data_IF_469958125309
#
_entry.id   IF_469958125309
#
_cell.length_a   1.000
_cell.length_b   1.000
_cell.length_c   1.000
_cell.angle_alpha   90.00
_cell.angle_beta   90.00
_cell.angle_gamma   90.00
#
_symmetry.space_group_name_H-M   'P 1'
#
loop_
_entity.id
_entity.type
_entity.pdbx_description
1 polymer ?
#
# COMPACT_ATOMS: atom_id res chain seq x y z
N UNK A 1 41.05 -36.78 -34.23
CA UNK A 1 40.34 -36.06 -32.69
C UNK A 1 39.80 -35.00 -33.10
N UNK A 2 38.35 -35.27 -33.03
CA UNK A 2 37.35 -33.82 -32.92
C UNK A 2 37.16 -33.48 -31.91
N UNK A 3 37.37 -31.69 -31.83
CA UNK A 3 36.93 -31.11 -30.62
C UNK A 3 35.52 -30.85 -30.60
N UNK A 4 34.34 -31.34 -29.52
CA UNK A 4 33.46 -30.97 -29.31
C UNK A 4 33.85 -29.71 -29.02
N UNK A 5 32.42 -28.18 -29.74
CA UNK A 5 32.68 -27.28 -29.21
C UNK A 5 31.33 -27.26 -28.43
N UNK A 6 31.03 -26.97 -26.98
CA UNK A 6 29.93 -27.07 -26.56
C UNK A 6 28.82 -25.72 -26.65
N UNK A 7 27.82 -25.65 -26.89
CA UNK A 7 27.26 -24.58 -26.94
C UNK A 7 26.50 -24.18 -25.03
N UNK A 8 27.15 -23.07 -25.04
CA UNK A 8 26.65 -22.52 -23.53
C UNK A 8 25.16 -21.38 -24.17
N UNK A 9 24.13 -22.37 -24.34
CA UNK A 9 22.91 -21.22 -24.02
C UNK A 9 23.36 -20.83 -22.16
N UNK A 10 23.08 -19.11 -22.67
CA UNK A 10 23.09 -18.52 -21.35
C UNK A 10 21.46 -18.80 -21.09
N UNK A 11 20.65 -19.01 -20.20
CA UNK A 11 19.26 -18.78 -20.00
C UNK A 11 19.28 -17.63 -19.03
N UNK A 12 19.24 -16.42 -19.71
CA UNK A 12 18.68 -15.40 -18.48
C UNK A 12 17.66 -15.38 -17.66
N UNK A 13 18.00 -15.76 -16.69
CA UNK A 13 16.59 -15.47 -15.80
C UNK A 13 16.69 -14.01 -15.20
N UNK A 14 15.22 -13.79 -16.42
CA UNK A 14 14.66 -12.49 -15.62
C UNK A 14 13.53 -12.68 -14.63
N UNK A 15 14.11 -12.16 -13.58
CA UNK A 15 12.84 -12.44 -12.77
C UNK A 15 11.16 -12.12 -13.06
N UNK A 16 10.38 -12.21 -12.42
CA UNK A 16 9.32 -12.20 -13.47
C UNK A 16 8.43 -10.55 -13.18
N UNK A 17 8.54 -9.85 -14.02
CA UNK A 17 7.94 -8.00 -13.69
C UNK A 17 6.71 -8.65 -13.25
N UNK A 18 5.73 -9.88 -12.74
CA UNK A 18 4.53 -9.90 -12.59
C UNK A 18 3.89 -9.36 -11.18
N UNK A 19 3.97 -8.61 -10.43
CA UNK A 19 3.49 -8.31 -10.00
C UNK A 19 2.49 -7.46 -9.85
N UNK A 20 2.37 -6.64 -11.08
CA UNK A 20 1.71 -5.17 -11.21
C UNK A 20 0.38 -5.03 -12.54
N UNK A 21 0.46 -6.32 -12.91
CA UNK A 21 -0.32 -6.74 -14.48
C UNK A 21 -1.73 -7.14 -13.36
N UNK A 22 -2.59 -6.34 -14.16
CA UNK A 22 -4.38 -6.41 -13.67
C UNK A 22 -4.76 -5.59 -12.04
N UNK A 23 -3.76 -4.75 -11.70
CA UNK A 23 -4.66 -4.28 -10.37
C UNK A 23 -4.85 -2.39 -11.40
N UNK A 24 -4.51 -2.36 -12.96
CA UNK A 24 -5.38 -0.91 -12.93
C UNK A 24 -4.05 0.30 -13.09
N UNK A 25 -4.80 1.20 -12.76
CA UNK A 25 -3.70 2.71 -12.55
C UNK A 25 -4.35 3.23 -11.15
N UNK A 26 -3.88 2.70 -9.99
CA UNK A 26 -3.73 2.41 -8.80
C UNK A 26 -3.55 3.77 -8.23
N UNK A 27 -2.05 4.11 -8.79
CA UNK A 27 -1.55 5.99 -8.78
C UNK A 27 -2.35 6.91 -9.10
N UNK A 28 -2.94 6.87 -9.51
CA UNK A 28 -4.14 7.49 -10.43
C UNK A 28 -5.08 7.68 -9.96
N UNK A 29 -5.72 6.40 -8.89
CA UNK A 29 -6.83 6.01 -8.59
C UNK A 29 -6.60 7.02 -7.02
N UNK A 30 -5.73 6.37 -6.22
CA UNK A 30 -5.27 7.16 -5.13
C UNK A 30 -5.08 8.50 -4.79
N UNK A 31 -5.09 9.26 -5.89
CA UNK A 31 -4.41 10.51 -6.34
C UNK A 31 -5.81 11.07 -6.42
N UNK A 32 -6.71 10.49 -7.41
CA UNK A 32 -8.19 11.50 -7.57
C UNK A 32 -8.96 11.03 -6.47
N UNK A 33 -8.74 10.41 -5.72
CA UNK A 33 -9.62 9.62 -4.25
C UNK A 33 -9.07 10.12 -2.74
N UNK A 34 -7.96 10.38 -2.95
CA UNK A 34 -7.07 10.94 -1.33
C UNK A 34 -6.78 11.51 -0.89
N UNK A 35 -6.41 12.17 -2.55
CA UNK A 35 -5.17 13.95 -2.52
C UNK A 35 -5.82 14.99 -2.55
N UNK A 36 -5.41 15.90 -2.14
CA UNK A 36 -5.87 17.43 -2.50
C UNK A 36 -5.24 17.94 -3.84
N UNK A 37 -6.19 18.59 -4.37
CA UNK A 37 -5.68 18.94 -6.10
C UNK A 37 -3.90 18.98 -6.09
N UNK A 38 -3.40 20.15 -4.97
CA UNK A 38 -2.29 20.31 -4.82
C UNK A 38 -1.08 19.50 -4.53
N UNK A 39 -1.56 18.58 -4.21
CA UNK A 39 -0.77 17.31 -3.41
C UNK A 39 0.44 16.40 -4.30
N UNK A 40 1.21 16.40 -4.25
CA UNK A 40 2.51 15.47 -5.13
C UNK A 40 2.05 13.94 -4.07
N UNK A 41 2.48 12.94 -4.81
CA UNK A 41 1.93 11.57 -4.12
C UNK A 41 3.54 11.42 -4.34
N UNK A 42 4.17 10.85 -3.02
CA UNK A 42 5.53 10.52 -2.94
C UNK A 42 5.67 9.26 -2.35
N UNK A 43 4.53 8.25 -2.16
CA UNK A 43 5.14 7.06 -1.45
C UNK A 43 3.30 6.31 -1.89
N UNK A 44 2.44 5.21 -1.86
CA UNK A 44 1.58 4.42 -1.68
C UNK A 44 1.93 3.06 -1.71
N UNK A 45 1.17 2.17 -0.92
CA UNK A 45 0.72 1.49 -0.91
C UNK A 45 -0.69 0.48 -0.81
N UNK A 46 -0.88 -0.04 -2.01
CA UNK A 46 -2.15 -0.69 -2.12
C UNK A 46 -1.97 -2.47 -1.28
N UNK A 47 -2.95 -2.84 -0.72
CA UNK A 47 -3.05 -3.57 0.41
C UNK A 47 -4.07 -4.60 0.20
N UNK A 48 -4.50 -5.25 -0.78
CA UNK A 48 -6.07 -6.56 -1.23
C UNK A 48 -5.84 -7.41 -0.15
N UNK A 49 -6.74 -7.75 -0.34
CA UNK A 49 -7.67 -8.76 0.63
C UNK A 49 -6.98 -10.22 -0.22
N UNK A 50 -6.65 -9.91 -1.36
CA UNK A 50 -5.72 -11.52 -2.03
C UNK A 50 -4.68 -10.80 -3.13
N UNK A 51 -3.52 -11.90 -2.95
CA UNK A 51 -2.82 -11.48 -4.11
C UNK A 51 -2.71 -11.51 -5.26
N UNK A 52 -3.86 -11.82 -6.03
CA UNK A 52 -3.97 -12.02 -7.46
C UNK A 52 -5.34 -10.87 -7.36
N UNK A 53 -5.20 -10.18 -8.43
CA UNK A 53 -6.19 -8.85 -8.84
C UNK A 53 -7.58 -9.28 -9.27
N UNK A 54 -7.54 -10.70 -10.15
CA UNK A 54 -8.77 -11.00 -10.64
C UNK A 54 -9.89 -11.53 -9.34
N UNK A 55 -9.19 -12.14 -8.12
CA UNK A 55 -9.95 -12.39 -6.81
C UNK A 55 -10.23 -11.48 -5.63
N UNK A 56 -9.28 -10.58 -5.90
CA UNK A 56 -9.35 -9.91 -4.93
C UNK A 56 -10.50 -8.76 -4.85
N UNK A 57 -11.24 -8.55 -3.99
CA UNK A 57 -12.23 -7.86 -3.32
C UNK A 57 -12.77 -6.65 -2.75
N UNK A 58 -11.30 -6.68 -1.60
CA UNK A 58 -11.31 -5.29 -1.08
C UNK A 58 -10.08 -4.78 -0.59
N UNK A 59 -9.78 -3.59 -0.87
CA UNK A 59 -8.45 -3.00 -0.24
C UNK A 59 -8.30 -2.11 0.59
N UNK A 60 -7.32 -1.71 1.39
CA UNK A 60 -7.07 -0.74 1.99
C UNK A 60 -5.65 -0.05 1.07
N UNK A 61 -6.11 1.17 0.54
CA UNK A 61 -5.45 2.03 -0.19
C UNK A 61 -4.53 3.36 0.27
N UNK A 62 -3.22 2.98 0.71
CA UNK A 62 -2.68 4.43 1.58
C UNK A 62 -1.93 4.84 0.62
N UNK A 63 -1.65 6.69 0.94
CA UNK A 63 -0.81 7.35 0.17
C UNK A 63 -0.41 8.37 0.82
N UNK A 64 1.11 8.52 0.92
CA UNK A 64 1.76 9.20 1.18
C UNK A 64 2.17 10.67 0.43
N UNK A 65 1.68 11.59 0.56
CA UNK A 65 2.02 12.87 -0.02
C UNK A 65 2.78 14.38 0.36
N UNK A 66 3.73 15.14 -0.30
CA UNK A 66 3.34 16.48 0.08
C UNK A 66 2.67 17.25 -0.44
N UNK A 67 2.36 18.42 -0.15
CA UNK A 67 1.85 20.02 -0.42
C UNK A 67 2.92 21.00 -0.20
N UNK A 68 2.65 21.40 -1.59
CA UNK A 68 3.96 22.37 -2.28
C UNK A 68 4.04 23.80 -1.49
N UNK A 69 2.85 23.81 -0.23
CA UNK A 69 2.82 24.98 0.72
C UNK A 69 3.16 24.73 1.90
N UNK A 70 3.17 23.13 2.86
CA UNK A 70 3.10 22.59 3.64
C UNK A 70 4.52 22.52 4.44
N UNK A 71 5.25 22.74 3.98
CA UNK A 71 6.87 22.53 4.40
C UNK A 71 7.10 21.35 4.39
N UNK A 72 8.45 20.89 4.76
CA UNK A 72 8.79 19.80 4.77
C UNK A 72 8.39 18.08 5.51
N UNK A 73 6.69 18.40 5.70
CA UNK A 73 6.22 16.95 6.29
C UNK A 73 5.21 16.58 5.26
N UNK A 74 5.86 14.93 5.15
CA UNK A 74 4.86 13.79 4.53
C UNK A 74 3.25 13.38 5.14
N UNK A 75 2.38 13.96 4.63
CA UNK A 75 1.22 13.80 5.05
C UNK A 75 0.80 12.06 4.61
N UNK A 76 -0.41 11.19 5.25
CA UNK A 76 -1.06 10.08 4.93
C UNK A 76 -2.51 10.50 4.89
N UNK A 77 -2.76 9.57 3.94
CA UNK A 77 -4.27 9.62 3.82
C UNK A 77 -4.52 7.81 3.47
N UNK A 78 -5.89 7.44 3.75
CA UNK A 78 -6.08 6.07 3.62
C UNK A 78 -7.39 6.22 3.27
N UNK A 79 -8.18 4.99 2.28
CA UNK A 79 -9.30 4.98 2.19
C UNK A 79 -8.90 3.36 1.93
N UNK A 80 -10.58 2.85 1.66
CA UNK A 80 -10.81 1.38 1.51
C UNK A 80 -11.40 1.88 0.03
N UNK A 81 -11.45 0.40 -0.54
CA UNK A 81 -11.63 0.31 -1.88
C UNK A 81 -12.46 -1.28 -2.14
N UNK A 82 -13.74 -1.15 -2.96
CA UNK A 82 -14.23 -2.36 -3.02
C UNK A 82 -13.83 -2.86 -4.91
N UNK A 83 -13.57 -4.11 -5.39
CA UNK A 83 -13.37 -4.43 -6.50
C UNK A 83 -14.66 -4.73 -7.08
N UNK A 84 -14.80 -3.89 -8.46
CA UNK A 84 -16.10 -4.19 -9.27
C UNK A 84 -16.20 -5.03 -10.67
N UNK A 85 -14.67 -5.79 -10.72
CA UNK A 85 -14.66 -6.88 -11.66
C UNK A 85 -13.93 -6.15 -12.75
N UNK A 86 -14.24 -4.35 -12.80
CA UNK A 86 -13.65 -4.05 -13.84
C UNK A 86 -12.65 -2.94 -13.27
N UNK A 87 -12.53 -2.92 -11.42
CA UNK A 87 -11.84 -2.07 -11.58
C UNK A 87 -11.90 -1.79 -10.06
N UNK A 88 -11.59 -0.48 -9.49
CA UNK A 88 -12.00 -0.16 -7.62
C UNK A 88 -12.96 0.49 -8.11
N UNK A 89 -13.57 0.63 -7.00
CA UNK A 89 -14.12 1.42 -6.51
C UNK A 89 -14.11 2.26 -4.66
N UNK A 90 -13.71 3.13 -5.03
CA UNK A 90 -13.48 4.12 -3.40
C UNK A 90 -14.62 3.61 -2.34
N UNK A 91 -14.90 3.62 -1.34
CA UNK A 91 -15.94 3.10 -0.40
C UNK A 91 -16.02 4.10 0.78
N UNK A 92 -15.10 4.16 1.36
CA UNK A 92 -14.83 4.74 2.99
C UNK A 92 -13.57 5.64 3.11
N UNK A 93 -13.70 6.77 3.44
CA UNK A 93 -12.09 7.10 3.87
C UNK A 93 -11.18 6.60 5.18
N UNK A 94 -10.59 6.31 5.42
CA UNK A 94 -9.93 6.06 6.73
C UNK A 94 -9.32 7.15 7.31
N UNK A 95 -9.89 7.43 8.62
CA UNK A 95 -9.09 8.32 9.39
C UNK A 95 -8.49 7.45 10.60
N UNK A 96 -6.83 8.18 11.70
CA UNK A 96 -6.73 7.93 12.71
C UNK A 96 -5.93 6.94 12.56
N UNK A 97 -5.47 6.73 10.66
CA UNK A 97 -4.14 5.65 10.97
C UNK A 97 -3.35 6.66 10.67
N UNK A 98 -2.16 5.83 11.21
CA UNK A 98 -0.66 6.55 10.99
C UNK A 98 0.77 5.44 11.42
N UNK A 99 1.76 6.09 10.67
CA UNK A 99 2.83 5.69 10.38
C UNK A 99 3.54 5.14 9.27
N UNK A 100 4.51 4.35 8.99
CA UNK A 100 5.17 4.07 7.23
C UNK A 100 5.29 2.51 7.19
N UNK A 101 5.73 2.50 6.21
CA UNK A 101 5.94 0.67 5.71
C UNK A 101 4.67 0.18 6.17
N UNK A 102 3.30 -0.13 6.33
CA UNK A 102 2.50 -0.58 6.57
C UNK A 102 2.55 -2.02 5.61
N UNK A 103 2.39 -3.14 7.09
CA UNK A 103 2.22 -4.13 6.08
C UNK A 103 1.48 -5.05 7.22
N UNK A 104 1.56 -6.62 6.86
CA UNK A 104 1.10 -7.72 7.34
C UNK A 104 -0.48 -7.46 7.71
N UNK A 105 -1.12 -7.22 6.51
CA UNK A 105 -2.51 -6.45 6.40
C UNK A 105 -3.20 -7.93 6.82
N UNK A 106 -4.40 -7.89 7.12
CA UNK A 106 -5.77 -9.25 7.94
C UNK A 106 -6.82 -8.34 7.52
N UNK A 107 -7.95 -9.20 6.97
CA UNK A 107 -9.07 -9.23 6.76
C UNK A 107 -10.12 -9.65 7.23
N UNK A 108 -11.15 -9.22 8.05
CA UNK A 108 -12.07 -9.72 8.22
C UNK A 108 -13.45 -9.29 8.06
N UNK A 109 -14.61 -9.80 8.82
CA UNK A 109 -15.94 -9.23 8.10
C UNK A 109 -16.29 -8.17 8.24
N UNK A 110 -15.65 -7.28 9.86
CA UNK A 110 -15.96 -5.80 9.77
C UNK A 110 -14.66 -4.57 9.95
N UNK A 111 -13.68 -5.78 10.12
CA UNK A 111 -12.59 -4.74 10.14
C UNK A 111 -11.20 -5.31 9.31
N UNK A 112 -10.77 -4.44 9.14
CA UNK A 112 -8.89 -4.72 8.11
C UNK A 112 -7.64 -4.14 9.70
N UNK A 113 -7.15 -5.19 9.82
CA UNK A 113 -6.08 -4.79 10.84
C UNK A 113 -4.75 -4.77 10.16
N UNK A 114 -3.75 -4.20 10.29
CA UNK A 114 -2.24 -3.95 9.68
C UNK A 114 -1.14 -2.97 10.96
N UNK A 115 -0.61 -3.62 10.40
CA UNK A 115 1.00 -2.84 10.97
C UNK A 115 1.74 -1.99 10.59
N UNK A 116 2.18 -0.55 11.29
CA UNK A 116 2.74 -0.09 10.51
C UNK A 116 3.84 0.48 11.77
N UNK A 117 5.37 0.99 10.77
CA UNK A 117 6.16 1.28 12.15
C UNK A 117 6.09 3.25 12.15
N UNK A 118 6.50 3.33 13.68
CA UNK A 118 6.06 3.95 13.94
C UNK A 118 7.36 4.37 15.06
N UNK A 119 7.55 6.04 16.00
CA UNK A 119 8.63 6.44 16.72
C UNK A 119 7.99 5.96 17.87
N UNK A 120 9.44 5.45 18.70
CA UNK A 120 9.55 5.13 19.81
C UNK A 120 10.07 5.92 20.79
N UNK A 121 9.48 6.17 22.18
CA UNK A 121 10.44 7.70 22.82
C UNK A 121 11.94 7.15 22.11
N UNK A 122 12.75 8.17 22.34
CA UNK A 122 13.55 8.73 21.57
C UNK A 122 14.01 8.28 20.47
N UNK A 123 13.71 7.66 19.44
CA UNK A 123 13.91 7.45 18.21
C UNK A 123 14.04 8.53 17.14
N UNK A 124 15.07 9.11 16.47
CA UNK A 124 15.56 9.77 15.56
C UNK A 124 14.32 9.87 14.48
N UNK A 125 13.91 11.23 14.50
CA UNK A 125 12.52 11.38 13.20
C UNK A 125 12.63 10.38 11.91
N UNK A 126 14.51 10.45 11.41
CA UNK A 126 14.21 9.34 10.39
C UNK A 126 14.32 8.45 10.22
N UNK A 127 14.40 7.42 11.64
CA UNK A 127 14.37 6.47 11.49
C UNK A 127 13.73 5.89 12.51
N UNK A 128 12.29 5.02 12.83
CA UNK A 128 11.41 4.80 13.59
C UNK A 128 11.83 3.54 13.63
N UNK A 129 11.36 3.11 14.93
CA UNK A 129 11.92 1.39 15.10
C UNK A 129 11.13 1.05 16.08
N UNK A 130 9.79 1.22 16.66
CA UNK A 130 8.76 0.77 16.84
C UNK A 130 7.39 0.23 15.83
N UNK A 131 6.75 -0.42 16.56
CA UNK A 131 5.59 -0.92 15.43
C UNK A 131 4.26 -0.30 16.01
N UNK A 132 2.99 -0.37 15.64
CA UNK A 132 1.79 -0.42 15.69
C UNK A 132 0.66 -1.35 14.75
N UNK A 133 -0.01 -1.61 15.68
CA UNK A 133 -1.53 -2.60 15.16
C UNK A 133 -2.12 -1.35 14.98
N UNK A 134 -2.62 -1.93 14.55
CA UNK A 134 -3.98 -0.91 13.98
C UNK A 134 -5.30 -2.03 13.36
N UNK A 135 -6.64 -1.38 14.05
CA UNK A 135 -7.77 -2.23 13.63
C UNK A 135 -8.30 -1.20 12.76
N UNK A 136 -9.07 -1.15 11.67
CA UNK A 136 -9.68 -0.33 10.90
C UNK A 136 -10.87 -0.53 10.73
N UNK A 137 -12.01 -0.16 11.32
CA UNK A 137 -13.11 -0.35 11.04
C UNK A 137 -13.84 -0.15 9.90
N UNK A 138 -14.67 -0.80 8.74
CA UNK A 138 -14.73 -0.82 7.47
C UNK A 138 -15.95 0.05 7.15
N UNK A 139 -16.88 -0.03 8.21
CA UNK A 139 -18.31 0.19 8.29
C UNK A 139 -18.11 2.04 8.53
N UNK A 140 -17.14 2.62 9.18
CA UNK A 140 -16.75 4.02 9.86
C UNK A 140 -15.71 4.86 9.44
N UNK A 141 -14.63 3.38 8.78
CA UNK A 141 -12.87 4.13 8.75
C UNK A 141 -12.59 4.48 9.89
N UNK A 142 -12.93 4.15 10.79
CA UNK A 142 -12.13 4.60 11.90
C UNK A 142 -10.67 3.43 12.04
N UNK A 143 -9.60 4.27 12.19
CA UNK A 143 -8.45 3.51 12.64
C UNK A 143 -8.75 3.33 14.27
N UNK A 144 -8.32 2.36 14.88
CA UNK A 144 -7.68 2.28 16.27
C UNK A 144 -6.23 1.34 16.70
N UNK A 145 -5.73 1.94 17.54
CA UNK A 145 -4.65 1.50 17.69
C UNK A 145 -4.77 0.49 18.71
N UNK A 146 -4.06 -0.74 18.82
CA UNK A 146 -4.35 -2.30 19.40
C UNK A 146 -3.36 -2.52 20.44
N UNK A 147 -2.25 -1.51 19.92
CA UNK A 147 -0.72 -1.89 20.67
C UNK A 147 0.15 -1.34 19.94
#
# INVERSE_FOLDING_TARGET
MIRAALIAALLALTPPAAAQQGWGDLDGLLRAQLLPPQASLVGAFWLPDHADPGQARRALGIAFFEVANGGNSTNIATGYFLGTGTGWAFANPVSGLFGQGPRDVVYYEDRVELTTTMPNPGDPRCCPTGEARWSVNIATGAATRLR
#
